data_IF_309108373533
#
_entry.id   IF_309108373533
#
_cell.length_a   1.000
_cell.length_b   1.000
_cell.length_c   1.000
_cell.angle_alpha   90.00
_cell.angle_beta   90.00
_cell.angle_gamma   90.00
#
_symmetry.space_group_name_H-M   'P 1'
#
loop_
_entity.id
_entity.type
_entity.pdbx_description
1 polymer ?
#
# COMPACT_ATOMS: atom_id res chain seq x y z
N UNK A 1 -28.44 11.47 -21.47
CA UNK A 1 -27.31 10.96 -20.63
C UNK A 1 -27.59 9.69 -19.73
N UNK A 2 -27.41 8.41 -19.99
CA UNK A 2 -27.41 7.32 -19.49
C UNK A 2 -26.06 6.87 -17.97
N UNK A 3 -26.43 6.83 -17.52
CA UNK A 3 -25.29 6.06 -16.48
C UNK A 3 -25.49 4.64 -16.15
N UNK A 4 -24.10 4.03 -15.76
CA UNK A 4 -23.95 2.98 -15.42
C UNK A 4 -22.58 3.04 -13.98
N UNK A 5 -23.59 2.58 -13.14
CA UNK A 5 -22.90 2.72 -11.64
C UNK A 5 -22.24 1.29 -10.77
N UNK A 6 -21.04 1.34 -10.99
CA UNK A 6 -20.69 -0.48 -9.91
C UNK A 6 -20.29 0.21 -8.70
N UNK A 7 -21.33 -0.26 -7.69
CA UNK A 7 -20.90 0.17 -6.26
C UNK A 7 -21.60 -1.31 -5.35
N UNK A 8 -21.27 -1.07 -4.73
CA UNK A 8 -19.60 -1.18 -4.16
C UNK A 8 -18.75 -1.92 -5.46
N UNK A 9 -17.25 -1.12 -5.16
CA UNK A 9 -16.10 -1.38 -5.79
C UNK A 9 -15.90 -2.58 -4.91
N UNK A 10 -15.96 -4.04 -4.98
CA UNK A 10 -15.66 -5.34 -4.58
C UNK A 10 -14.06 -5.39 -4.71
N UNK A 11 -13.66 -6.01 -3.54
CA UNK A 11 -12.23 -6.80 -2.94
C UNK A 11 -10.91 -5.55 -3.19
N UNK A 12 -11.42 -4.43 -2.36
CA UNK A 12 -10.59 -3.58 -2.33
C UNK A 12 -10.75 -2.93 -0.71
N UNK A 13 -9.62 -2.02 -0.27
CA UNK A 13 -9.80 -1.55 0.92
C UNK A 13 -10.41 -0.57 1.03
N UNK A 14 -11.58 0.26 1.43
CA UNK A 14 -12.23 0.89 1.22
C UNK A 14 -13.33 1.09 0.48
N UNK A 15 -14.13 2.67 1.02
CA UNK A 15 -15.65 2.62 0.17
C UNK A 15 -15.10 3.48 -1.30
N UNK A 16 -15.01 2.81 -2.11
CA UNK A 16 -15.26 3.37 -3.66
C UNK A 16 -16.62 2.78 -4.43
N UNK A 17 -16.98 4.06 -5.55
CA UNK A 17 -17.96 3.74 -6.75
C UNK A 17 -17.15 3.78 -8.22
N UNK A 18 -17.53 3.10 -9.12
CA UNK A 18 -17.16 3.94 -10.47
C UNK A 18 -18.76 4.25 -11.16
N UNK A 19 -18.66 5.72 -11.95
CA UNK A 19 -19.35 5.98 -12.20
C UNK A 19 -19.11 6.04 -14.05
N UNK A 20 -19.87 5.22 -15.05
CA UNK A 20 -19.18 5.32 -16.36
C UNK A 20 -21.06 6.49 -16.98
N UNK A 21 -20.50 7.57 -17.33
CA UNK A 21 -21.85 8.26 -18.05
C UNK A 21 -21.53 8.03 -19.61
N UNK A 22 -22.49 7.80 -20.00
CA UNK A 22 -22.59 7.63 -21.62
C UNK A 22 -23.43 8.56 -22.48
N UNK A 23 -22.85 8.88 -23.59
CA UNK A 23 -23.93 9.69 -24.35
C UNK A 23 -24.95 9.51 -25.01
N UNK A 24 -25.35 9.84 -25.71
CA UNK A 24 -26.76 9.78 -26.41
C UNK A 24 -26.86 8.36 -27.37
N UNK A 25 -25.95 7.96 -27.76
CA UNK A 25 -25.38 7.07 -28.95
C UNK A 25 -25.04 5.55 -27.80
N UNK A 26 -24.87 5.92 -27.02
CA UNK A 26 -24.57 4.91 -26.01
C UNK A 26 -22.59 4.15 -25.83
N UNK A 27 -22.02 5.17 -26.10
CA UNK A 27 -20.55 5.26 -26.09
C UNK A 27 -20.12 5.91 -24.22
N UNK A 28 -19.12 5.60 -24.08
CA UNK A 28 -18.49 6.00 -22.85
C UNK A 28 -18.20 7.85 -22.83
N UNK A 29 -18.57 8.52 -22.63
CA UNK A 29 -18.72 10.08 -22.51
C UNK A 29 -17.24 10.48 -21.38
N UNK A 30 -17.19 9.31 -20.31
CA UNK A 30 -16.51 10.04 -19.21
C UNK A 30 -16.65 8.54 -17.99
N UNK A 31 -15.77 8.44 -17.26
CA UNK A 31 -15.47 7.56 -16.47
C UNK A 31 -14.60 7.81 -15.18
N UNK A 32 -15.15 7.63 -13.38
CA UNK A 32 -15.06 8.40 -12.47
C UNK A 32 -15.24 7.04 -11.60
N UNK A 33 -13.99 7.55 -11.00
CA UNK A 33 -13.57 6.49 -9.36
C UNK A 33 -13.96 7.20 -8.23
N UNK A 34 -15.08 7.33 -7.89
CA UNK A 34 -15.57 8.00 -6.54
C UNK A 34 -15.33 7.53 -5.12
N UNK A 35 -14.55 7.74 -4.59
CA UNK A 35 -14.15 7.32 -3.00
C UNK A 35 -15.40 8.50 -2.09
N UNK A 36 -16.22 7.61 -1.21
CA UNK A 36 -17.37 8.29 -0.30
C UNK A 36 -16.98 8.42 0.75
N UNK A 37 -15.84 8.04 1.19
CA UNK A 37 -15.20 8.31 2.71
C UNK A 37 -14.33 9.19 2.73
N UNK A 38 -14.57 10.17 4.16
CA UNK A 38 -13.89 10.99 4.77
C UNK A 38 -13.76 11.03 6.41
N UNK A 39 -12.65 10.80 6.95
CA UNK A 39 -12.62 10.38 8.34
C UNK A 39 -12.17 11.88 8.71
N UNK A 40 -11.38 12.82 8.46
CA UNK A 40 -10.84 14.09 8.99
C UNK A 40 -10.03 14.09 9.91
N UNK A 41 -9.04 12.96 10.00
CA UNK A 41 -7.93 12.66 10.77
C UNK A 41 -7.27 14.15 10.81
N UNK A 42 -6.57 14.84 9.89
CA UNK A 42 -5.77 16.10 9.90
C UNK A 42 -6.46 16.97 10.72
N UNK A 43 -7.37 16.96 10.91
CA UNK A 43 -8.57 18.24 11.41
C UNK A 43 -8.56 17.71 12.81
N UNK A 44 -8.89 16.17 13.23
CA UNK A 44 -8.67 16.03 14.66
C UNK A 44 -7.74 15.86 16.06
N UNK A 45 -6.90 15.95 15.02
CA UNK A 45 -5.60 15.34 15.74
C UNK A 45 -4.55 16.81 16.04
N UNK A 46 -5.41 17.83 15.60
CA UNK A 46 -4.92 19.29 16.09
C UNK A 46 -5.38 19.76 17.29
N UNK A 47 -4.45 20.06 18.31
CA UNK A 47 -4.44 20.02 19.91
C UNK A 47 -4.33 18.75 20.40
N UNK A 48 -4.09 17.63 20.30
CA UNK A 48 -3.86 16.49 20.68
C UNK A 48 -2.33 16.27 20.87
N UNK A 49 -1.82 15.83 21.96
CA UNK A 49 0.06 15.58 22.47
C UNK A 49 0.49 14.28 21.08
N UNK A 50 1.33 15.11 20.86
CA UNK A 50 1.92 14.87 19.55
C UNK A 50 2.31 12.93 19.71
N UNK A 51 2.80 12.60 21.01
CA UNK A 51 3.17 11.11 21.92
C UNK A 51 1.85 10.35 21.41
N UNK A 52 0.59 10.69 20.97
CA UNK A 52 -0.86 9.91 20.89
C UNK A 52 -0.88 9.39 19.56
N UNK A 53 0.31 10.13 18.39
CA UNK A 53 0.16 10.26 17.06
C UNK A 53 -0.01 8.44 17.11
N UNK A 54 1.38 7.93 17.20
CA UNK A 54 1.57 6.48 16.71
C UNK A 54 0.28 5.65 17.16
N UNK A 55 -0.40 6.10 18.04
CA UNK A 55 -1.66 5.18 18.36
C UNK A 55 -2.68 5.85 17.51
N UNK A 56 -3.07 6.60 17.52
CA UNK A 56 -4.54 7.48 16.70
C UNK A 56 -4.36 6.85 15.41
N UNK A 57 -3.18 7.29 14.41
CA UNK A 57 -2.76 7.37 13.04
C UNK A 57 -3.07 5.76 12.62
N UNK A 58 -2.86 4.65 13.13
CA UNK A 58 -2.91 3.47 12.72
C UNK A 58 -5.05 3.31 12.43
N UNK A 59 -5.44 3.78 13.35
CA UNK A 59 -6.97 3.35 12.70
C UNK A 59 -7.47 4.65 11.18
N UNK A 60 -6.42 4.76 10.72
CA UNK A 60 -6.54 5.35 9.34
C UNK A 60 -6.84 3.72 8.66
N UNK A 61 -6.27 3.04 8.61
CA UNK A 61 -6.30 2.05 8.19
C UNK A 61 -6.53 0.10 8.89
N UNK A 62 -7.19 -0.71 8.49
CA UNK A 62 -7.03 -2.08 9.46
C UNK A 62 -5.93 -2.96 8.71
N UNK A 63 -5.44 -2.50 7.38
CA UNK A 63 -5.02 -3.28 6.65
C UNK A 63 -2.71 -2.70 6.59
N UNK A 64 -3.06 -1.51 6.76
CA UNK A 64 -1.36 -0.80 6.86
C UNK A 64 -1.54 -0.48 8.62
N UNK A 65 -1.61 -0.51 9.54
CA UNK A 65 -2.13 0.00 11.10
C UNK A 65 0.03 0.13 11.01
N UNK A 66 0.86 -0.52 10.48
CA UNK A 66 2.13 -0.65 11.07
C UNK A 66 2.99 0.90 9.82
N UNK A 67 2.27 0.69 8.66
CA UNK A 67 2.71 1.98 8.05
C UNK A 67 2.47 3.41 8.79
N UNK A 68 1.50 3.32 9.00
CA UNK A 68 0.72 4.84 9.97
C UNK A 68 1.61 4.99 11.18
N UNK A 69 1.82 3.39 11.83
CA UNK A 69 2.33 3.81 12.99
C UNK A 69 3.88 4.11 13.21
N UNK A 70 4.76 3.70 12.22
CA UNK A 70 6.26 3.89 12.13
C UNK A 70 6.38 5.27 11.46
N UNK A 71 5.45 5.89 10.33
CA UNK A 71 5.35 7.12 10.14
C UNK A 71 5.00 8.42 10.98
N UNK A 72 4.24 8.32 12.00
CA UNK A 72 4.05 8.88 12.90
C UNK A 72 4.77 8.62 13.84
N UNK A 73 5.82 7.72 14.78
CA UNK A 73 6.70 7.35 15.00
C UNK A 73 8.04 8.02 14.68
N UNK A 74 7.67 7.88 13.31
CA UNK A 74 9.49 8.99 13.01
C UNK A 74 8.97 10.89 12.77
N UNK A 75 7.60 10.99 12.65
CA UNK A 75 7.52 12.59 12.83
C UNK A 75 7.65 13.02 14.70
N UNK A 76 7.66 11.57 15.36
CA UNK A 76 7.22 12.17 17.12
C UNK A 76 8.98 12.37 17.05
N UNK A 77 9.39 11.46 17.03
CA UNK A 77 11.45 11.31 16.99
C UNK A 77 11.64 12.85 16.30
N UNK A 78 11.34 13.35 15.18
CA UNK A 78 12.05 14.50 14.17
C UNK A 78 11.15 16.12 15.61
N UNK A 79 10.14 15.48 16.08
CA UNK A 79 9.21 16.76 16.48
C UNK A 79 10.38 16.95 18.59
N UNK A 80 10.83 15.80 18.37
CA UNK A 80 11.52 15.46 20.04
C UNK A 80 13.30 15.89 19.99
N UNK A 81 13.57 16.03 18.57
CA UNK A 81 14.92 16.32 17.92
C UNK A 81 15.47 14.92 18.61
N UNK A 82 14.89 13.52 18.70
CA UNK A 82 15.74 12.00 19.55
C UNK A 82 16.27 11.28 18.36
N UNK A 83 17.19 10.30 18.13
CA UNK A 83 17.10 9.50 17.09
C UNK A 83 17.12 8.21 18.11
N UNK A 84 16.59 7.27 17.26
CA UNK A 84 16.49 5.65 18.25
C UNK A 84 17.94 5.27 17.97
N UNK A 85 18.14 4.60 19.04
CA UNK A 85 19.07 3.88 19.34
C UNK A 85 19.07 2.65 17.87
N UNK A 86 20.21 2.25 17.65
CA UNK A 86 20.16 1.65 16.70
C UNK A 86 19.70 -0.47 16.59
N UNK A 87 19.00 -0.75 18.14
CA UNK A 87 18.24 -2.09 18.27
C UNK A 87 17.02 -1.44 17.57
N UNK A 88 16.51 -0.08 18.62
CA UNK A 88 15.55 0.27 18.48
C UNK A 88 14.77 0.52 16.86
N UNK A 89 15.73 0.93 16.07
CA UNK A 89 15.51 1.34 14.94
C UNK A 89 15.41 -0.18 13.69
N UNK A 90 16.22 -1.38 13.83
CA UNK A 90 16.24 -2.48 13.51
C UNK A 90 14.91 -3.29 13.77
N UNK A 91 14.33 -2.95 15.08
CA UNK A 91 13.04 -3.50 15.27
C UNK A 91 12.17 -2.81 14.88
N UNK A 92 11.79 -1.46 14.57
CA UNK A 92 10.90 -0.68 12.93
C UNK A 92 11.27 -1.23 11.92
N UNK A 93 12.07 -1.22 11.66
CA UNK A 93 12.26 -1.91 10.12
C UNK A 93 11.77 -3.35 9.42
N UNK A 94 12.28 -3.76 10.69
CA UNK A 94 11.53 -5.64 11.05
C UNK A 94 10.48 -5.55 11.12
N UNK A 95 9.54 -5.02 11.61
CA UNK A 95 8.41 -4.56 11.63
C UNK A 95 7.35 -4.18 10.55
N UNK A 96 8.37 -3.19 9.74
CA UNK A 96 8.00 -2.72 8.31
C UNK A 96 7.99 -3.68 7.81
N UNK A 97 8.74 -4.79 7.60
CA UNK A 97 9.12 -6.03 6.25
C UNK A 97 8.52 -7.01 6.62
N UNK A 98 7.72 -7.39 8.03
CA UNK A 98 6.62 -8.31 8.37
C UNK A 98 5.37 -7.99 7.53
N UNK A 99 4.99 -6.71 8.03
CA UNK A 99 3.72 -6.16 7.81
C UNK A 99 3.46 -5.55 6.35
N UNK A 100 4.96 -5.29 5.21
CA UNK A 100 5.50 -5.12 4.09
C UNK A 100 4.74 -6.97 3.44
N UNK A 101 5.03 -7.57 3.86
CA UNK A 101 5.10 -8.94 3.87
C UNK A 101 3.26 -9.64 3.96
N UNK A 102 2.74 -9.45 5.15
CA UNK A 102 1.06 -9.81 5.56
C UNK A 102 -0.02 -9.50 4.71
N UNK A 103 1.06 -7.93 4.48
CA UNK A 103 -0.21 -6.88 3.57
C UNK A 103 -0.19 -7.39 2.12
N UNK A 104 0.80 -7.82 1.36
CA UNK A 104 1.17 -8.45 -0.07
C UNK A 104 0.54 -9.62 -0.07
N UNK A 105 0.85 -10.13 0.77
CA UNK A 105 -0.31 -11.90 1.00
C UNK A 105 -1.73 -11.62 0.37
N UNK A 106 -2.05 -10.71 1.68
CA UNK A 106 -3.51 -10.29 1.91
C UNK A 106 -3.76 -9.72 0.27
N UNK A 107 -3.47 -8.91 -0.30
CA UNK A 107 -3.69 -8.07 -1.62
C UNK A 107 -3.73 -9.02 -2.76
N UNK A 108 -2.60 -10.04 -2.66
CA UNK A 108 -2.33 -11.12 -3.98
C UNK A 108 -3.41 -12.07 -4.14
N UNK A 109 -3.64 -12.44 -3.25
CA UNK A 109 -3.98 -14.11 -2.84
C UNK A 109 -5.45 -13.63 -2.14
N UNK A 110 -5.99 -12.50 -1.58
CA UNK A 110 -7.30 -12.18 -1.09
C UNK A 110 -8.46 -11.28 -1.84
N UNK A 111 -7.54 -10.85 -2.52
CA UNK A 111 -8.27 -9.19 -3.02
C UNK A 111 -8.25 -9.64 -4.41
N UNK A 112 -6.98 -9.79 -5.05
CA UNK A 112 -6.25 -9.48 -6.57
C UNK A 112 -6.48 -11.21 -7.04
N UNK A 113 -6.05 -12.03 -6.48
CA UNK A 113 -6.03 -13.49 -6.84
C UNK A 113 -7.80 -14.12 -7.92
N UNK A 114 -8.73 -13.16 -7.10
CA UNK A 114 -9.73 -14.28 -7.71
C UNK A 114 -9.64 -13.62 -8.97
N UNK A 115 -9.52 -12.86 -9.64
CA UNK A 115 -9.56 -11.78 -10.57
C UNK A 115 -8.22 -13.03 -11.64
N UNK A 116 -6.80 -13.46 -11.45
CA UNK A 116 -6.30 -13.97 -11.98
C UNK A 116 -6.10 -15.83 -12.09
N UNK A 117 -6.85 -16.39 -11.00
CA UNK A 117 -6.50 -17.50 -10.67
C UNK A 117 -8.12 -17.74 -11.22
N UNK A 118 -8.96 -17.50 -11.07
CA UNK A 118 -10.37 -18.12 -11.31
C UNK A 118 -10.62 -17.28 -12.63
N UNK A 119 -9.92 -16.17 -12.98
CA UNK A 119 -10.15 -15.58 -14.55
C UNK A 119 -11.68 -14.74 -14.27
N UNK A 120 -11.38 -13.35 -15.18
CA UNK A 120 -11.77 -12.58 -15.35
C UNK A 120 -13.18 -12.26 -15.66
N UNK A 121 -13.38 -13.46 -16.71
CA UNK A 121 -15.13 -14.50 -17.41
C UNK A 121 -15.49 -15.01 -15.98
N UNK A 122 -14.94 -15.35 -15.06
CA UNK A 122 -15.57 -15.96 -13.86
C UNK A 122 -16.76 -15.42 -13.49
N UNK A 123 -18.23 -16.83 -13.05
CA UNK A 123 -19.11 -16.30 -12.34
C UNK A 123 -18.41 -15.63 -10.93
N UNK A 124 -19.37 -14.42 -10.23
CA UNK A 124 -19.09 -13.57 -9.34
C UNK A 124 -19.10 -14.49 -7.66
N UNK A 125 -20.03 -15.52 -8.37
CA UNK A 125 -20.06 -16.45 -6.77
C UNK A 125 -18.97 -17.44 -6.68
N UNK A 126 -17.87 -17.37 -7.24
CA UNK A 126 -16.74 -18.28 -6.93
C UNK A 126 -15.38 -17.30 -7.52
N UNK A 127 -15.22 -16.33 -8.07
CA UNK A 127 -14.11 -15.43 -8.64
C UNK A 127 -14.12 -14.46 -7.18
N UNK A 128 -13.75 -15.17 -6.04
CA UNK A 128 -13.50 -14.72 -4.77
C UNK A 128 -12.26 -15.79 -4.00
N UNK A 129 -12.03 -15.77 -3.03
CA UNK A 129 -10.77 -16.25 -1.89
C UNK A 129 -11.92 -18.19 -2.25
N UNK A 130 -12.61 -18.29 -1.72
CA UNK A 130 -13.10 -19.30 -1.27
C UNK A 130 -13.44 -20.17 -3.12
N UNK A 131 -13.43 -19.71 -4.06
CA UNK A 131 -13.48 -20.34 -4.94
C UNK A 131 -11.94 -20.73 -5.28
N UNK A 132 -10.79 -19.67 -4.82
CA UNK A 132 -9.48 -20.52 -4.70
C UNK A 132 -9.10 -21.16 -4.45
N UNK A 133 -9.67 -21.71 -3.16
CA UNK A 133 -9.67 -22.17 -1.96
C UNK A 133 -10.18 -23.68 -2.44
N UNK A 134 -11.15 -23.58 -3.06
CA UNK A 134 -11.77 -25.06 -3.87
C UNK A 134 -11.03 -25.12 -4.92
N UNK A 135 -10.36 -24.79 -5.80
CA UNK A 135 -9.32 -25.14 -6.78
C UNK A 135 -7.96 -25.38 -6.74
N UNK A 136 -7.72 -24.76 -5.48
CA UNK A 136 -5.75 -24.80 -5.14
C UNK A 136 -5.90 -24.66 -3.79
N UNK A 137 -6.52 -25.83 -2.68
CA UNK A 137 -6.94 -25.55 -1.56
C UNK A 137 -5.53 -25.97 -1.23
N UNK A 138 -4.38 -26.42 -1.39
CA UNK A 138 -2.90 -26.63 -0.78
C UNK A 138 -2.27 -25.21 -0.62
N UNK A 139 -2.17 -24.64 -2.13
CA UNK A 139 -1.80 -22.82 -1.85
C UNK A 139 -2.62 -22.28 -1.13
N UNK A 140 -4.17 -22.26 -1.14
CA UNK A 140 -4.62 -21.66 0.15
C UNK A 140 -5.15 -21.95 1.61
N UNK A 141 -4.54 -23.18 2.02
CA UNK A 141 -4.08 -23.24 3.26
C UNK A 141 -2.38 -23.07 3.54
N UNK A 142 -1.72 -22.89 2.75
CA UNK A 142 -0.38 -22.29 3.14
C UNK A 142 -0.19 -21.18 3.13
N UNK A 143 -1.59 -20.35 1.90
CA UNK A 143 -1.47 -18.71 2.24
C UNK A 143 -1.87 -17.79 3.70
N UNK A 144 -3.14 -19.01 3.88
CA UNK A 144 -3.69 -18.12 5.49
C UNK A 144 -3.21 -18.78 6.10
N UNK A 145 -1.71 -19.97 6.37
CA UNK A 145 -1.02 -20.17 7.07
C UNK A 145 0.17 -19.40 7.33
N UNK A 146 0.69 -18.87 6.02
CA UNK A 146 1.99 -17.78 6.86
C UNK A 146 1.43 -16.45 6.89
N UNK A 147 0.10 -16.17 5.99
CA UNK A 147 -0.15 -14.70 6.48
C UNK A 147 -0.45 -14.86 7.79
N UNK A 148 -1.38 -15.66 8.60
CA UNK A 148 -1.40 -15.55 10.01
C UNK A 148 0.11 -15.84 10.82
N UNK A 149 0.68 -16.35 10.31
CA UNK A 149 2.09 -16.20 10.65
C UNK A 149 3.16 -15.08 10.54
N UNK A 150 2.73 -14.26 9.27
CA UNK A 150 3.47 -12.70 9.74
C UNK A 150 2.51 -11.78 10.60
N UNK A 151 1.34 -12.31 10.74
CA UNK A 151 0.52 -11.41 11.56
C UNK A 151 1.05 -12.17 13.32
N UNK A 152 1.63 -13.06 13.57
CA UNK A 152 1.94 -13.76 14.91
C UNK A 152 3.08 -13.12 15.28
N UNK A 153 4.01 -12.86 14.11
CA UNK A 153 5.51 -12.44 14.20
C UNK A 153 5.18 -10.98 15.35
N UNK A 154 4.71 -10.03 14.28
CA UNK A 154 4.09 -8.91 15.00
C UNK A 154 3.50 -8.44 16.27
N UNK A 155 2.65 -10.00 16.61
CA UNK A 155 1.83 -10.03 18.22
C UNK A 155 3.25 -10.51 19.02
N UNK A 156 4.35 -11.16 18.67
CA UNK A 156 5.27 -11.48 19.28
C UNK A 156 6.39 -10.48 19.49
N UNK A 157 6.91 -9.98 18.72
CA UNK A 157 7.50 -8.42 18.93
C UNK A 157 6.76 -7.22 19.22
N UNK A 158 5.06 -6.98 19.35
CA UNK A 158 4.82 -5.92 19.50
C UNK A 158 3.73 -5.88 20.35
N UNK A 159 3.25 -7.01 20.45
CA UNK A 159 2.09 -7.61 21.50
C UNK A 159 0.71 -7.09 20.73
N UNK A 160 0.90 -6.62 19.54
CA UNK A 160 -0.21 -6.42 18.66
C UNK A 160 -0.43 -6.43 17.20
N UNK A 161 -0.55 -7.41 16.50
CA UNK A 161 -0.17 -7.32 14.67
C UNK A 161 -1.27 -5.93 14.40
N UNK A 162 -1.79 -5.67 14.62
CA UNK A 162 -3.19 -4.72 14.19
C UNK A 162 -3.15 -3.63 14.93
N UNK A 163 -3.17 -2.64 14.55
CA UNK A 163 -3.02 -0.80 16.03
C UNK A 163 -1.50 -1.32 16.78
N UNK A 164 -0.81 -1.38 16.26
CA UNK A 164 0.70 -1.64 17.32
C UNK A 164 0.70 -0.11 18.38
N UNK A 165 1.42 -0.56 19.51
CA UNK A 165 2.02 0.34 20.23
C UNK A 165 3.60 0.50 20.40
N UNK A 166 4.23 0.23 19.80
CA UNK A 166 5.37 -0.88 20.71
C UNK A 166 6.69 1.08 19.80
N UNK A 167 6.07 1.34 18.38
CA UNK A 167 7.53 2.38 18.45
C UNK A 167 6.56 3.58 19.07
N UNK A 168 7.65 3.86 20.01
CA UNK A 168 7.54 5.24 20.54
C UNK A 168 8.85 5.91 20.84
N UNK A 169 8.37 7.92 20.62
CA UNK A 169 9.32 8.66 20.30
C UNK A 169 10.87 7.87 21.04
N UNK A 170 12.02 8.23 19.84
CA UNK A 170 13.56 7.94 20.71
C UNK A 170 13.43 6.65 20.59
N UNK A 171 12.58 5.36 20.07
CA UNK A 171 12.57 4.20 20.28
C UNK A 171 11.74 3.14 19.87
N UNK A 172 11.67 2.43 20.92
CA UNK A 172 10.86 0.99 20.74
C UNK A 172 10.34 0.55 21.97
N UNK A 173 9.35 0.39 22.64
CA UNK A 173 9.10 0.14 24.01
C UNK A 173 9.19 -0.77 24.85
N UNK A 174 9.98 -2.38 23.90
CA UNK A 174 10.86 -3.23 24.42
C UNK A 174 11.50 -4.23 23.63
N UNK A 175 12.54 -4.84 24.23
CA UNK A 175 13.71 -5.12 23.71
C UNK A 175 13.39 -6.91 23.17
N UNK A 176 14.17 -6.98 22.19
CA UNK A 176 13.65 -8.46 21.11
C UNK A 176 14.47 -9.11 21.99
N UNK A 177 14.24 -10.44 22.57
CA UNK A 177 15.01 -11.31 23.28
C UNK A 177 15.36 -12.42 22.32
N UNK A 178 16.61 -13.31 22.68
CA UNK A 178 16.84 -14.52 21.92
C UNK A 178 16.11 -15.46 21.43
N UNK A 179 15.31 -15.34 22.42
CA UNK A 179 14.18 -16.93 22.33
C UNK A 179 13.36 -16.62 21.43
N UNK A 180 12.45 -15.42 21.12
CA UNK A 180 11.97 -14.34 20.19
C UNK A 180 12.61 -14.65 19.07
N UNK A 181 13.91 -14.05 18.87
CA UNK A 181 14.60 -14.33 17.53
C UNK A 181 14.38 -15.66 17.30
N UNK A 182 14.98 -17.00 17.91
CA UNK A 182 14.86 -17.76 17.29
C UNK A 182 13.66 -18.34 17.01
N UNK A 183 12.39 -18.23 17.88
CA UNK A 183 11.22 -18.30 16.65
C UNK A 183 11.00 -17.70 15.90
N UNK A 184 10.83 -16.25 15.65
CA UNK A 184 10.79 -15.56 14.41
C UNK A 184 11.39 -16.39 13.10
N UNK A 185 12.93 -16.76 13.63
CA UNK A 185 13.58 -16.85 11.74
C UNK A 185 12.98 -18.09 11.17
N UNK A 186 12.30 -19.37 11.65
CA UNK A 186 11.81 -20.27 10.80
C UNK A 186 10.43 -19.75 10.41
N UNK A 187 9.81 -18.87 10.76
CA UNK A 187 8.34 -17.87 10.58
C UNK A 187 9.12 -17.34 9.33
N UNK A 188 9.86 -16.44 9.72
CA UNK A 188 10.01 -15.71 8.26
C UNK A 188 10.71 -16.40 7.25
N UNK A 189 11.23 -17.50 7.02
CA UNK A 189 11.85 -18.66 6.55
C UNK A 189 10.85 -19.15 5.81
N UNK A 190 9.46 -19.55 6.35
CA UNK A 190 8.33 -19.89 5.42
C UNK A 190 7.69 -18.69 4.53
N UNK A 191 7.97 -17.69 5.14
CA UNK A 191 7.26 -16.52 4.41
C UNK A 191 7.96 -16.15 2.91
N UNK A 192 9.22 -16.52 3.09
CA UNK A 192 10.36 -15.71 1.97
C UNK A 192 10.14 -17.20 1.20
N UNK A 193 10.09 -18.42 1.42
CA UNK A 193 9.25 -19.58 0.06
C UNK A 193 8.59 -19.15 -0.27
N UNK A 194 7.49 -18.91 0.46
CA UNK A 194 6.17 -18.30 -0.29
C UNK A 194 5.91 -16.98 -1.29
N UNK A 195 6.98 -16.81 -0.85
CA UNK A 195 7.39 -15.28 -1.54
C UNK A 195 8.14 -15.73 -3.26
N UNK A 196 9.08 -16.66 -2.99
CA UNK A 196 9.32 -17.01 -4.27
C UNK A 196 8.54 -18.12 -5.14
N UNK A 197 7.71 -19.04 -4.17
CA UNK A 197 6.65 -19.61 -5.03
C UNK A 197 5.61 -18.94 -5.85
N UNK A 198 4.89 -17.54 -5.28
CA UNK A 198 4.06 -16.72 -5.60
C UNK A 198 4.74 -15.87 -6.64
N UNK A 199 5.77 -15.49 -6.88
CA UNK A 199 6.63 -14.83 -7.72
C UNK A 199 6.71 -16.09 -8.97
N UNK A 200 6.64 -17.22 -8.67
CA UNK A 200 7.08 -18.00 -10.10
C UNK A 200 5.94 -18.58 -10.90
N UNK A 201 4.75 -18.85 -9.59
CA UNK A 201 3.63 -19.25 -9.99
C UNK A 201 2.99 -18.13 -10.84
N UNK A 202 3.09 -16.91 -10.31
CA UNK A 202 2.77 -15.34 -11.32
C UNK A 202 3.46 -15.73 -12.65
N UNK A 203 4.93 -15.66 -12.50
CA UNK A 203 5.42 -15.73 -13.88
C UNK A 203 4.73 -16.77 -14.96
N UNK A 204 4.58 -17.87 -14.19
CA UNK A 204 4.37 -19.25 -15.32
C UNK A 204 2.95 -19.66 -15.78
N UNK A 205 1.95 -19.13 -14.54
CA UNK A 205 0.40 -19.53 -14.56
C UNK A 205 0.00 -18.07 -14.59
N UNK A 206 0.48 -17.18 -14.65
CA UNK A 206 -0.75 -15.64 -14.21
C UNK A 206 -0.16 -14.98 -15.21
N UNK A 207 0.70 -14.83 -15.41
CA UNK A 207 0.83 -13.44 -16.84
C UNK A 207 1.06 -14.02 -18.02
N UNK A 208 1.07 -15.40 -18.44
CA UNK A 208 1.32 -15.66 -19.49
C UNK A 208 -0.05 -15.77 -20.13
N UNK A 209 -0.78 -15.58 -19.52
CA UNK A 209 -2.62 -15.83 -19.86
C UNK A 209 -3.03 -14.94 -19.99
N UNK A 210 -2.29 -13.68 -19.42
CA UNK A 210 -3.22 -12.24 -19.15
C UNK A 210 -2.20 -11.00 -19.57
N UNK A 211 -0.70 -11.48 -20.18
CA UNK A 211 0.13 -10.46 -20.47
C UNK A 211 -0.68 -9.54 -21.73
N UNK A 212 -1.35 -10.02 -22.25
CA UNK A 212 -1.72 -8.92 -23.47
C UNK A 212 -2.76 -7.73 -22.95
N UNK A 213 -3.45 -8.07 -22.17
CA UNK A 213 -4.46 -7.56 -21.08
C UNK A 213 -3.82 -6.82 -20.25
N UNK A 214 -2.88 -7.04 -19.43
CA UNK A 214 -1.93 -6.23 -18.51
C UNK A 214 -1.19 -4.95 -19.42
N UNK A 215 -0.92 -5.27 -20.83
CA UNK A 215 -0.56 -4.44 -21.64
C UNK A 215 -1.46 -3.17 -22.18
N UNK A 216 -2.54 -3.59 -22.14
CA UNK A 216 -3.81 -2.31 -22.95
C UNK A 216 -4.84 -1.48 -21.73
N UNK A 217 -5.09 -2.65 -20.61
CA UNK A 217 -5.58 -1.94 -19.72
C UNK A 217 -5.04 -0.72 -18.75
N UNK A 218 -5.34 0.53 -18.60
CA UNK A 218 -5.16 1.56 -18.01
C UNK A 218 -3.74 2.04 -18.21
N UNK A 219 -3.53 1.24 -19.33
CA UNK A 219 -1.73 1.87 -19.55
C UNK A 219 -1.24 3.42 -19.92
N UNK A 220 -0.82 3.96 -18.89
CA UNK A 220 -0.98 5.49 -18.99
C UNK A 220 0.66 5.72 -18.68
N UNK A 221 1.36 6.82 -19.40
CA UNK A 221 2.84 7.18 -19.21
C UNK A 221 2.92 8.47 -17.75
N UNK A 222 3.54 7.67 -17.04
CA UNK A 222 2.97 8.63 -15.83
C UNK A 222 5.16 8.88 -14.76
N UNK A 223 5.10 9.51 -14.03
CA UNK A 223 5.67 9.67 -12.96
C UNK A 223 6.02 8.48 -11.84
N UNK A 224 7.25 8.08 -11.29
CA UNK A 224 7.16 7.58 -10.24
C UNK A 224 8.12 8.19 -9.05
N UNK A 225 7.18 8.07 -7.75
CA UNK A 225 7.92 8.23 -6.36
C UNK A 225 8.08 7.15 -5.16
N UNK A 226 9.66 7.17 -5.13
CA UNK A 226 9.92 5.44 -4.08
C UNK A 226 10.99 5.81 -3.47
N UNK A 227 10.89 5.56 -1.94
CA UNK A 227 12.12 6.06 -1.25
C UNK A 227 13.47 5.15 -1.65
N UNK A 228 14.28 5.64 -1.87
CA UNK A 228 16.15 4.95 -1.95
C UNK A 228 17.08 5.16 -0.99
N UNK A 229 18.08 5.00 -0.79
CA UNK A 229 19.47 5.22 -0.30
C UNK A 229 20.31 6.17 -1.19
N UNK A 230 21.38 6.54 -0.36
CA UNK A 230 22.74 7.31 -1.31
C UNK A 230 22.81 6.13 -2.29
N UNK A 231 23.00 4.76 -2.55
CA UNK A 231 23.32 4.19 -3.80
C UNK A 231 22.58 4.11 -4.76
N UNK A 232 21.00 4.58 -4.36
CA UNK A 232 19.75 4.58 -5.25
C UNK A 232 19.11 3.17 -4.89
N UNK A 233 19.22 2.22 -3.88
CA UNK A 233 18.83 0.95 -3.76
C UNK A 233 17.72 1.11 -3.14
N UNK A 234 17.15 0.40 -3.44
CA UNK A 234 15.39 0.62 -2.92
C UNK A 234 15.20 0.64 -1.18
N UNK A 235 14.34 1.28 -0.87
CA UNK A 235 14.19 1.50 1.11
C UNK A 235 12.70 1.28 1.11
N UNK A 236 12.04 0.32 2.12
CA UNK A 236 11.26 0.71 2.42
C UNK A 236 10.87 1.37 3.70
N UNK A 237 12.15 1.70 4.35
CA UNK A 237 12.11 2.20 5.72
C UNK A 237 12.54 3.50 5.92
N UNK A 238 13.68 4.11 5.37
CA UNK A 238 14.29 5.05 5.49
C UNK A 238 15.16 5.58 4.24
N UNK A 239 15.16 6.64 3.82
CA UNK A 239 16.27 7.29 2.56
C UNK A 239 15.29 8.67 2.22
N UNK A 240 15.87 8.76 1.17
CA UNK A 240 15.51 9.52 0.03
C UNK A 240 14.40 9.26 -0.94
N UNK A 241 13.68 10.42 -1.10
CA UNK A 241 12.31 10.24 -1.97
C UNK A 241 12.81 10.73 -3.36
N UNK A 242 13.32 9.81 -4.39
CA UNK A 242 13.39 9.97 -5.97
C UNK A 242 11.90 10.11 -6.41
N UNK A 243 11.87 10.73 -6.99
CA UNK A 243 10.68 11.70 -7.91
C UNK A 243 11.07 11.52 -9.45
N UNK A 244 10.72 10.37 -10.05
CA UNK A 244 11.37 10.36 -11.37
C UNK A 244 10.43 10.25 -12.08
N UNK A 245 10.55 11.34 -13.42
CA UNK A 245 9.48 12.01 -14.63
C UNK A 245 8.80 10.38 -15.29
N UNK A 246 8.39 10.43 -16.47
CA UNK A 246 7.99 9.27 -17.29
C UNK A 246 9.27 9.92 -18.26
N UNK A 247 10.25 10.39 -18.74
CA UNK A 247 11.20 10.15 -19.37
C UNK A 247 12.49 9.30 -18.35
N UNK A 248 12.30 9.44 -17.29
CA UNK A 248 13.23 8.57 -16.25
C UNK A 248 14.79 9.70 -15.47
N UNK A 249 14.02 10.80 -16.22
CA UNK A 249 14.86 11.89 -15.34
C UNK A 249 14.60 11.61 -13.49
N UNK A 250 14.92 11.89 -12.67
CA UNK A 250 14.91 12.10 -11.65
C UNK A 250 15.44 13.24 -10.61
N UNK A 251 14.54 13.57 -9.53
CA UNK A 251 15.10 14.56 -8.51
C UNK A 251 15.59 13.50 -6.85
N UNK A 252 16.18 13.81 -6.40
CA UNK A 252 16.36 13.13 -5.03
C UNK A 252 15.83 13.56 -3.83
N UNK A 253 15.01 14.11 -2.92
CA UNK A 253 14.80 15.21 -1.58
C UNK A 253 14.22 14.35 -0.26
N UNK A 254 14.86 15.35 0.61
CA UNK A 254 14.13 14.74 2.03
C UNK A 254 12.54 14.27 2.31
N UNK A 255 12.39 13.56 2.95
CA UNK A 255 10.88 13.48 3.22
C UNK A 255 10.26 14.86 4.10
N UNK A 256 11.14 15.37 4.45
CA UNK A 256 10.85 16.67 5.10
C UNK A 256 10.76 17.85 4.29
N UNK A 257 11.15 17.57 3.19
CA UNK A 257 10.91 19.02 1.91
C UNK A 257 9.99 18.51 1.21
N UNK A 258 9.12 17.50 1.18
CA UNK A 258 8.10 16.78 0.45
C UNK A 258 7.19 18.29 -0.11
N UNK A 259 6.97 18.88 0.97
CA UNK A 259 6.11 20.09 0.28
C UNK A 259 6.75 21.27 -0.84
N UNK A 260 8.32 21.06 -0.93
CA UNK A 260 8.35 21.45 -2.27
C UNK A 260 8.56 20.86 -3.74
N UNK A 261 7.71 19.58 -3.97
CA UNK A 261 7.50 19.25 -4.83
C UNK A 261 6.15 18.23 -5.22
N UNK A 262 5.58 17.98 -3.87
CA UNK A 262 4.03 17.65 -3.88
C UNK A 262 2.77 18.27 -3.59
N UNK A 263 2.13 18.90 -4.03
CA UNK A 263 0.69 19.41 -4.32
C UNK A 263 -0.36 18.54 -4.16
N UNK A 264 -1.71 18.57 -3.68
CA UNK A 264 -2.80 17.90 -4.39
C UNK A 264 -3.37 18.80 -4.62
N UNK A 265 -4.28 17.86 -5.63
CA UNK A 265 -5.51 18.84 -6.70
C UNK A 265 -7.03 17.93 -5.83
N UNK A 266 -7.87 18.89 -6.14
CA UNK A 266 -9.32 18.59 -5.80
C UNK A 266 -10.28 18.48 -6.29
N UNK A 267 -10.84 17.42 -6.74
CA UNK A 267 -11.99 17.19 -7.45
C UNK A 267 -13.56 17.31 -6.49
N UNK A 268 -14.37 17.81 -7.48
CA UNK A 268 -15.78 18.04 -6.69
C UNK A 268 -16.72 16.61 -6.52
N UNK A 269 -16.14 15.73 -7.19
CA UNK A 269 -16.77 14.21 -7.34
C UNK A 269 -16.39 12.68 -6.21
N UNK A 270 -15.51 13.48 -5.52
CA UNK A 270 -14.95 12.39 -4.79
C UNK A 270 -14.10 13.13 -3.28
N UNK A 271 -13.83 12.50 -2.67
CA UNK A 271 -13.24 12.53 -1.12
C UNK A 271 -11.79 12.28 -1.30
N UNK A 272 -10.77 11.56 -2.55
CA UNK A 272 -9.63 11.45 -2.14
C UNK A 272 -8.95 12.53 -3.40
N UNK A 273 -8.09 13.19 -2.92
CA UNK A 273 -7.17 13.92 -3.50
C UNK A 273 -6.22 13.47 -4.64
N UNK A 274 -5.73 14.37 -5.34
CA UNK A 274 -4.86 14.03 -6.71
C UNK A 274 -3.56 14.81 -6.10
N UNK A 275 -2.65 13.80 -5.87
CA UNK A 275 -1.34 14.39 -5.71
C UNK A 275 -0.53 14.66 -6.76
N UNK A 276 -0.12 15.68 -6.92
CA UNK A 276 1.04 15.44 -8.23
C UNK A 276 2.42 17.02 -7.90
N UNK A 277 3.11 16.49 -9.06
CA UNK A 277 4.26 17.11 -8.51
C UNK A 277 4.51 18.06 -9.24
N UNK A 278 4.07 19.27 -8.05
CA UNK A 278 4.14 20.94 -8.99
C UNK A 278 5.03 21.51 -9.26
N UNK A 279 6.19 21.28 -9.20
CA UNK A 279 7.69 21.58 -10.11
C UNK A 279 7.25 20.90 -11.95
N UNK A 280 6.57 20.30 -12.21
CA UNK A 280 6.20 19.90 -13.46
C UNK A 280 5.25 20.71 -14.24
N UNK A 281 4.44 21.49 -13.78
CA UNK A 281 3.64 22.17 -14.50
C UNK A 281 2.40 22.43 -12.98
N UNK A 282 1.17 22.73 -14.16
CA UNK A 282 0.02 22.62 -13.49
C UNK A 282 -1.08 20.94 -13.40
N UNK A 283 -1.79 20.87 -12.33
CA UNK A 283 -2.23 19.59 -12.54
C UNK A 283 -2.93 19.17 -13.94
N UNK A 284 -3.19 18.19 -14.67
CA UNK A 284 -3.47 18.23 -15.69
C UNK A 284 -4.08 16.29 -15.65
N UNK A 285 -5.18 16.41 -15.81
CA UNK A 285 -5.54 14.93 -16.42
C UNK A 285 -6.08 14.27 -17.71
N UNK A 286 -5.43 15.26 -18.62
CA UNK A 286 -5.37 15.15 -19.87
C UNK A 286 -5.13 13.90 -20.43
N UNK A 287 -6.22 12.46 -20.88
CA UNK A 287 -5.50 11.55 -21.07
C UNK A 287 -3.73 11.15 -22.29
N UNK A 288 -3.95 12.34 -23.58
CA UNK A 288 -2.90 12.95 -24.28
C UNK A 288 -1.81 13.76 -24.00
N UNK A 289 -2.23 14.72 -22.89
CA UNK A 289 -0.93 15.49 -22.04
C UNK A 289 -0.94 15.34 -20.85
N UNK A 290 -0.71 14.55 -19.94
CA UNK A 290 -1.03 14.51 -18.70
C UNK A 290 0.03 15.11 -17.93
N UNK A 291 -0.42 16.15 -16.89
CA UNK A 291 0.34 16.93 -16.39
C UNK A 291 1.33 16.78 -14.69
N UNK A 292 1.98 16.84 -14.19
CA UNK A 292 2.45 16.68 -13.30
C UNK A 292 1.93 15.13 -12.10
N UNK A 293 1.72 14.40 -13.06
CA UNK A 293 1.16 12.44 -12.61
C UNK A 293 2.46 11.74 -12.24
N UNK A 294 2.36 11.06 -10.97
CA UNK A 294 3.68 10.27 -11.01
C UNK A 294 2.52 9.05 -9.65
N UNK A 295 3.09 7.83 -9.61
CA UNK A 295 2.44 7.03 -8.94
C UNK A 295 3.74 6.07 -7.81
N UNK A 296 2.98 6.16 -6.78
CA UNK A 296 3.39 5.29 -5.84
C UNK A 296 3.61 3.84 -5.76
N UNK A 297 4.06 3.04 -5.90
CA UNK A 297 3.92 1.86 -6.42
C UNK A 297 5.10 1.51 -5.00
N UNK A 298 4.44 0.66 -4.11
CA UNK A 298 5.19 -0.21 -3.13
C UNK A 298 4.71 -1.31 -3.21
#
# INVERSE_FOLDING_TARGET
MKEIVIQPVSRIEGGAKITIKLDDDGNVADAQVNVLELRGFERFCIGRPVEEMPRITTRICGVCPWSHHLASAKACDAVFGVTPPPAGRKLRELCNSIAFMEEHILHFYFLGGGDFVMGPDADYTVRNVFGIAQKLPDVARNVVKVRHMCAKMLEIIAGKSIHPTAAVPGGFSKPMTEDERKQLIPMAEQAFELAKFSIDYAKKNIFPAYIDAVKTVGVIKTGFLGTVKDDGTMDLYDGKLRMMDAEGKYEDFEAKDYLDYISEHIEPWTYVKFPYNKKWGEFSMDPENPTGIYRVNT
#
